data_IF_071470392981
#
_entry.id   IF_071470392981
#
_cell.length_a   1.000
_cell.length_b   1.000
_cell.length_c   1.000
_cell.angle_alpha   90.00
_cell.angle_beta   90.00
_cell.angle_gamma   90.00
#
_symmetry.space_group_name_H-M   'P 1'
#
loop_
_entity.id
_entity.type
_entity.pdbx_description
1 polymer ?
#
# COMPACT_ATOMS: atom_id res chain seq x y z
N UNK A 1 33.32 -0.66 29.20
CA UNK A 1 33.76 -1.12 28.31
C UNK A 1 32.75 -1.60 27.17
N UNK A 2 32.76 -1.25 25.99
CA UNK A 2 31.73 -0.51 24.80
C UNK A 2 31.04 -1.65 24.17
N UNK A 3 30.20 -1.28 23.12
CA UNK A 3 29.40 -2.37 22.60
C UNK A 3 29.92 -2.90 21.59
N UNK A 4 29.17 -3.75 20.82
CA UNK A 4 28.24 -3.22 20.00
C UNK A 4 26.69 -3.70 20.15
N UNK A 5 26.14 -2.96 19.50
CA UNK A 5 24.59 -2.75 19.29
C UNK A 5 24.44 -2.99 17.94
N UNK A 6 23.41 -3.75 17.38
CA UNK A 6 23.18 -4.28 16.39
C UNK A 6 21.35 -2.74 15.56
N UNK A 7 22.23 -2.42 14.95
CA UNK A 7 21.60 -1.25 14.44
C UNK A 7 21.81 -1.45 12.77
N UNK A 8 20.03 -1.39 12.02
CA UNK A 8 20.15 -1.38 10.87
C UNK A 8 18.69 -1.82 10.18
N UNK A 9 18.91 -0.15 9.51
CA UNK A 9 17.79 0.41 9.01
C UNK A 9 16.33 0.11 8.78
N UNK A 10 15.66 1.18 9.74
CA UNK A 10 13.94 1.85 9.34
C UNK A 10 14.58 3.38 8.94
N UNK A 11 13.96 3.74 7.66
CA UNK A 11 14.35 4.61 7.49
C UNK A 11 13.09 4.92 6.00
N UNK A 12 11.81 5.83 6.72
CA UNK A 12 10.79 6.08 6.02
C UNK A 12 11.73 7.48 4.93
N UNK A 13 11.12 8.10 4.24
CA UNK A 13 12.33 9.35 3.84
C UNK A 13 13.67 9.20 3.37
N UNK A 14 13.86 9.48 2.31
CA UNK A 14 14.84 10.38 1.93
C UNK A 14 16.41 9.57 1.94
N UNK A 15 16.49 8.08 0.99
CA UNK A 15 17.42 7.81 0.49
C UNK A 15 17.69 7.50 -1.04
N UNK A 16 16.89 8.46 -1.83
CA UNK A 16 17.54 8.71 -3.09
C UNK A 16 18.72 9.21 -3.67
N UNK A 17 19.77 8.95 -3.49
CA UNK A 17 20.70 9.29 -3.35
C UNK A 17 21.67 8.30 -3.57
N UNK A 18 22.44 8.32 -4.72
CA UNK A 18 24.04 7.56 -5.08
C UNK A 18 24.28 6.59 -4.94
N UNK A 19 23.51 5.48 -5.82
CA UNK A 19 24.20 4.31 -6.69
C UNK A 19 23.93 4.85 -8.11
N UNK A 20 24.73 4.43 -9.02
CA UNK A 20 24.64 5.10 -10.49
C UNK A 20 24.53 3.44 -10.94
N UNK A 21 23.72 3.69 -11.98
CA UNK A 21 23.00 2.03 -12.77
C UNK A 21 24.21 1.27 -12.99
N UNK A 22 25.36 1.39 -13.14
CA UNK A 22 26.67 0.22 -13.21
C UNK A 22 27.01 -0.47 -11.49
N UNK A 23 27.16 0.42 -10.51
CA UNK A 23 26.54 -0.26 -8.98
C UNK A 23 25.31 -0.50 -8.59
N UNK A 24 24.34 -0.49 -8.89
CA UNK A 24 23.26 -0.56 -8.69
C UNK A 24 23.16 -2.68 -9.59
N UNK A 25 23.74 -2.65 -11.14
CA UNK A 25 23.78 -3.62 -11.22
C UNK A 25 24.41 -4.85 -11.08
N UNK A 26 25.85 -4.49 -10.42
CA UNK A 26 26.77 -4.96 -9.22
C UNK A 26 26.26 -5.45 -8.24
N UNK A 27 25.10 -4.53 -7.74
CA UNK A 27 24.78 -5.04 -6.71
C UNK A 27 23.15 -5.95 -6.58
N UNK A 28 22.93 -5.87 -7.70
CA UNK A 28 21.66 -6.82 -8.09
C UNK A 28 22.12 -8.45 -8.48
N UNK A 29 23.70 -8.07 -9.31
CA UNK A 29 23.74 -9.45 -9.47
C UNK A 29 24.61 -10.23 -8.58
N UNK A 30 25.08 -9.47 -7.07
CA UNK A 30 25.41 -10.23 -6.10
C UNK A 30 24.35 -10.37 -5.45
N UNK A 31 23.08 -9.53 -4.94
CA UNK A 31 21.85 -10.31 -4.47
C UNK A 31 22.00 -11.08 -5.49
N UNK A 32 21.01 -11.33 -6.55
CA UNK A 32 20.69 -12.83 -7.15
C UNK A 32 21.83 -13.58 -6.92
N UNK A 33 23.10 -13.77 -7.27
CA UNK A 33 23.88 -14.90 -6.55
C UNK A 33 24.08 -15.21 -5.92
N UNK A 34 23.56 -14.69 -4.13
CA UNK A 34 23.32 -15.33 -2.60
C UNK A 34 21.73 -15.59 -3.11
N UNK A 35 21.06 -15.26 -3.33
CA UNK A 35 19.36 -15.99 -3.46
C UNK A 35 19.70 -17.51 -4.53
N UNK A 36 20.40 -17.38 -5.57
CA UNK A 36 20.62 -18.54 -5.86
C UNK A 36 21.51 -19.85 -5.04
N UNK A 37 22.57 -19.19 -3.99
CA UNK A 37 22.84 -20.07 -3.35
C UNK A 37 21.99 -20.80 -1.98
N UNK A 38 21.15 -19.59 -1.66
CA UNK A 38 20.45 -19.72 -0.67
C UNK A 38 19.19 -21.10 -1.19
N UNK A 39 18.87 -20.85 -2.36
CA UNK A 39 17.82 -21.94 -3.00
C UNK A 39 18.68 -22.97 -3.25
N UNK A 40 19.86 -23.26 -3.74
CA UNK A 40 20.91 -24.25 -3.87
C UNK A 40 20.99 -24.64 -2.41
N UNK A 41 21.24 -24.40 -1.37
CA UNK A 41 21.69 -24.99 0.02
C UNK A 41 19.77 -25.13 0.52
N UNK A 42 18.81 -24.85 0.22
CA UNK A 42 17.74 -25.30 0.98
C UNK A 42 16.94 -26.71 -0.17
N UNK A 43 17.66 -26.90 -1.41
CA UNK A 43 17.14 -28.01 -2.23
C UNK A 43 18.43 -29.13 -1.64
N UNK A 44 19.43 -28.77 -1.39
CA UNK A 44 20.32 -29.50 -0.67
C UNK A 44 20.15 -30.50 0.79
N UNK A 45 19.25 -29.44 1.40
CA UNK A 45 18.75 -29.91 2.34
C UNK A 45 17.04 -30.69 2.34
N UNK A 46 16.57 -30.16 1.35
CA UNK A 46 15.36 -30.98 1.10
C UNK A 46 16.09 -32.24 0.55
N UNK A 47 16.96 -32.47 -0.59
CA UNK A 47 17.52 -33.77 -0.41
C UNK A 47 18.17 -34.67 0.47
N UNK A 48 18.54 -34.13 1.46
CA UNK A 48 19.22 -34.94 2.83
C UNK A 48 17.24 -35.21 3.38
N UNK A 49 16.60 -34.31 3.77
CA UNK A 49 15.52 -34.95 4.19
C UNK A 49 14.46 -36.14 3.40
N UNK A 50 14.47 -35.87 2.07
CA UNK A 50 14.11 -36.81 1.13
C UNK A 50 14.71 -37.98 1.17
N UNK A 51 16.13 -38.29 1.44
CA UNK A 51 16.69 -39.51 1.54
C UNK A 51 16.37 -40.46 3.25
N UNK A 52 16.27 -38.91 4.26
CA UNK A 52 15.93 -40.01 5.69
C UNK A 52 14.59 -40.31 5.36
N UNK A 53 13.53 -39.92 4.89
CA UNK A 53 12.28 -40.00 4.68
C UNK A 53 12.30 -41.49 3.95
N UNK A 54 13.09 -41.42 2.85
CA UNK A 54 13.36 -42.65 2.38
C UNK A 54 13.87 -43.69 2.86
N UNK A 55 14.46 -43.78 3.47
CA UNK A 55 15.34 -44.66 4.70
C UNK A 55 14.27 -45.29 5.81
N UNK A 56 13.50 -44.18 6.33
CA UNK A 56 12.23 -44.53 7.29
C UNK A 56 11.14 -45.57 6.65
N UNK A 57 10.53 -44.94 5.69
CA UNK A 57 9.71 -46.07 4.59
C UNK A 57 10.59 -47.21 3.95
N UNK A 58 11.64 -47.62 3.94
CA UNK A 58 12.20 -48.91 4.05
C UNK A 58 12.56 -49.18 5.19
N UNK A 59 13.06 -48.76 6.45
CA UNK A 59 12.63 -49.70 7.98
C UNK A 59 11.18 -50.18 8.26
N UNK A 60 10.36 -48.82 8.26
CA UNK A 60 8.63 -49.18 8.30
C UNK A 60 7.83 -50.52 7.31
N UNK A 61 8.82 -50.41 5.84
CA UNK A 61 8.63 -51.17 5.15
C UNK A 61 9.16 -52.76 5.43
N UNK A 62 10.55 -53.21 6.03
CA UNK A 62 10.92 -54.22 6.87
C UNK A 62 10.47 -54.21 8.17
N UNK A 63 9.84 -53.54 9.13
CA UNK A 63 9.02 -53.41 10.11
C UNK A 63 7.42 -54.38 9.86
N UNK A 64 6.96 -53.93 8.63
CA UNK A 64 5.45 -54.58 7.67
C UNK A 64 5.75 -55.60 7.49
N UNK A 65 7.11 -56.32 6.52
CA UNK A 65 7.39 -58.00 6.28
C UNK A 65 7.82 -58.00 7.70
N UNK A 66 7.85 -57.99 8.86
CA UNK A 66 8.30 -58.72 9.95
C UNK A 66 6.63 -59.25 10.84
N UNK A 67 5.93 -58.04 10.74
CA UNK A 67 4.39 -58.04 11.44
C UNK A 67 3.97 -58.97 10.55
N UNK A 68 3.99 -58.76 9.04
CA UNK A 68 3.28 -60.13 8.07
C UNK A 68 3.64 -61.24 8.10
N UNK A 69 4.86 -61.79 8.74
CA UNK A 69 4.99 -62.74 9.44
C UNK A 69 4.39 -63.82 10.89
N UNK A 70 3.93 -62.47 11.18
CA UNK A 70 3.75 -62.34 12.88
C UNK A 70 1.93 -62.69 13.02
N UNK A 71 1.11 -62.50 11.80
CA UNK A 71 0.08 -62.52 12.02
C UNK A 71 -0.89 -63.52 11.04
N UNK A 72 -0.95 -64.55 11.51
CA UNK A 72 -1.64 -65.88 11.11
C UNK A 72 -2.78 -66.39 11.75
N UNK A 73 -3.50 -65.78 12.24
CA UNK A 73 -4.81 -65.82 13.34
C UNK A 73 -6.11 -65.14 13.35
N UNK A 74 -7.17 -65.67 12.93
CA UNK A 74 -8.48 -65.07 13.20
C UNK A 74 -8.91 -63.56 11.75
N UNK A 75 -9.77 -63.48 11.18
CA UNK A 75 -11.22 -64.25 11.10
C UNK A 75 -11.89 -63.59 12.39
N UNK A 76 -13.14 -62.96 12.77
CA UNK A 76 -14.51 -62.75 11.72
C UNK A 76 -15.18 -62.22 12.06
N UNK A 77 -16.38 -61.10 11.93
CA UNK A 77 -17.33 -61.09 10.52
C UNK A 77 -18.05 -60.09 10.70
N UNK A 78 -19.17 -59.33 9.36
CA UNK A 78 -20.23 -59.27 9.39
C UNK A 78 -20.24 -57.90 9.92
N UNK A 79 -21.56 -57.16 9.53
CA UNK A 79 -23.01 -56.82 8.26
C UNK A 79 -23.66 -55.19 8.19
N UNK A 80 -23.77 -55.11 7.51
CA UNK A 80 -25.65 -55.03 6.88
C UNK A 80 -25.97 -53.54 8.09
N UNK A 81 -26.89 -52.82 7.91
CA UNK A 81 -28.05 -52.35 7.04
C UNK A 81 -29.09 -51.18 7.03
N UNK A 82 -29.63 -50.85 6.24
CA UNK A 82 -30.54 -49.89 6.05
C UNK A 82 -30.95 -48.88 6.60
N UNK A 83 -32.03 -48.00 6.40
CA UNK A 83 -32.87 -47.50 5.41
C UNK A 83 -33.16 -46.30 5.09
N UNK A 84 -33.79 -45.93 4.36
CA UNK A 84 -34.90 -45.55 3.43
C UNK A 84 -36.18 -45.48 4.62
N UNK A 85 -37.62 -44.32 4.57
CA UNK A 85 -37.97 -43.51 3.15
C UNK A 85 -38.85 -42.44 3.02
N UNK A 86 -39.03 -42.05 2.13
CA UNK A 86 -40.62 -40.69 1.94
C UNK A 86 -40.93 -39.47 3.06
N UNK A 87 -42.03 -38.95 2.69
CA UNK A 87 -42.58 -38.52 1.43
C UNK A 87 -43.67 -37.16 2.16
N UNK A 88 -44.39 -36.46 1.47
CA UNK A 88 -45.08 -35.97 1.69
C UNK A 88 -45.69 -34.58 2.20
N UNK A 89 -46.29 -33.48 2.20
CA UNK A 89 -47.17 -32.65 0.82
C UNK A 89 -47.52 -31.25 1.21
N UNK A 90 -47.77 -30.42 0.14
CA UNK A 90 -48.02 -29.00 0.54
C UNK A 90 -49.58 -29.00 0.63
N UNK A 91 -49.90 -27.87 0.86
CA UNK A 91 -51.37 -27.28 0.82
C UNK A 91 -51.43 -25.60 0.57
N UNK A 92 -52.42 -24.87 -0.25
CA UNK A 92 -51.99 -23.26 -0.32
C UNK A 92 -52.94 -22.43 0.32
N UNK A 93 -52.74 -20.74 0.66
CA UNK A 93 -53.20 -20.04 1.19
C UNK A 93 -53.37 -18.68 0.91
N UNK A 94 -54.56 -18.38 0.08
CA UNK A 94 -54.34 -16.78 -0.40
C UNK A 94 -55.31 -16.03 0.41
N UNK A 95 -54.62 -14.61 0.67
CA UNK A 95 -55.47 -13.93 0.79
C UNK A 95 -54.72 -12.43 0.74
N UNK A 96 -55.24 -11.32 0.14
CA UNK A 96 -54.89 -10.13 0.21
C UNK A 96 -55.27 -9.20 1.09
N UNK A 97 -54.65 -8.63 1.41
CA UNK A 97 -54.65 -7.16 2.19
C UNK A 97 -53.90 -6.54 1.78
N UNK A 98 -54.28 -4.93 1.46
CA UNK A 98 -53.30 -3.40 0.84
C UNK A 98 -53.53 -2.94 1.77
N UNK A 99 -52.37 -2.91 3.13
CA UNK A 99 -52.77 -1.42 3.95
C UNK A 99 -52.11 -0.17 3.27
N UNK A 100 -52.88 0.60 3.36
CA UNK A 100 -53.32 1.80 3.02
C UNK A 100 -51.53 2.72 3.65
N UNK A 101 -50.29 2.46 2.93
CA UNK A 101 -48.91 2.94 3.77
C UNK A 101 -49.21 4.52 3.79
N UNK A 102 -48.72 5.20 4.80
CA UNK A 102 -48.56 6.28 5.14
C UNK A 102 -46.92 6.69 4.76
N UNK A 103 -46.77 7.60 3.86
CA UNK A 103 -45.83 7.60 2.91
C UNK A 103 -45.14 8.89 4.15
N UNK A 104 -45.66 9.67 4.85
CA UNK A 104 -45.00 10.45 6.03
C UNK A 104 -43.89 10.10 6.86
N UNK A 105 -43.95 8.65 7.04
CA UNK A 105 -43.38 7.87 8.25
C UNK A 105 -42.10 7.53 7.71
N UNK A 106 -41.63 7.78 6.41
CA UNK A 106 -40.40 7.07 5.93
C UNK A 106 -39.57 8.54 5.66
N UNK A 107 -39.78 9.78 5.27
CA UNK A 107 -38.82 10.50 5.25
C UNK A 107 -38.08 10.93 6.33
N UNK A 108 -38.63 10.85 8.09
CA UNK A 108 -37.99 11.22 8.89
C UNK A 108 -37.10 9.76 8.94
N UNK A 109 -37.52 8.81 9.22
CA UNK A 109 -36.63 7.84 8.93
C UNK A 109 -35.72 7.38 8.19
N UNK A 110 -35.55 8.08 6.76
CA UNK A 110 -34.54 7.53 6.01
C UNK A 110 -33.47 9.08 6.56
N UNK A 111 -34.06 10.10 6.77
CA UNK A 111 -33.11 11.24 7.43
C UNK A 111 -32.55 10.72 8.80
N UNK A 112 -32.90 10.12 9.43
CA UNK A 112 -31.98 9.27 10.73
C UNK A 112 -30.82 8.44 10.25
N UNK A 113 -31.01 7.46 9.55
CA UNK A 113 -30.79 6.47 8.39
C UNK A 113 -29.48 7.68 7.82
N UNK A 114 -29.79 8.54 7.36
CA UNK A 114 -28.71 9.32 6.49
C UNK A 114 -27.55 9.56 7.63
N UNK A 115 -28.84 10.34 8.35
CA UNK A 115 -27.58 11.00 9.82
C UNK A 115 -26.38 10.22 10.55
N UNK A 116 -27.02 9.00 10.37
CA UNK A 116 -26.59 7.72 11.44
C UNK A 116 -25.19 7.14 10.30
N UNK A 117 -25.76 7.06 9.19
CA UNK A 117 -24.06 6.99 8.02
C UNK A 117 -23.29 7.77 7.96
N UNK A 118 -23.51 8.81 7.92
CA UNK A 118 -22.60 9.85 7.81
C UNK A 118 -21.58 10.19 9.19
N UNK A 119 -22.71 9.98 10.26
CA UNK A 119 -22.18 9.89 11.49
C UNK A 119 -21.24 8.79 11.92
N UNK A 120 -21.37 7.63 11.35
CA UNK A 120 -20.50 6.59 11.02
C UNK A 120 -18.97 6.49 10.40
N UNK A 121 -19.29 7.72 9.15
CA UNK A 121 -18.31 7.41 8.11
C UNK A 121 -17.33 8.43 8.90
N UNK A 122 -17.87 9.85 9.41
CA UNK A 122 -17.27 11.07 9.85
C UNK A 122 -15.96 10.47 11.17
N UNK A 123 -16.75 9.52 11.90
CA UNK A 123 -16.02 8.43 12.94
C UNK A 123 -14.68 7.72 12.24
N UNK A 124 -15.29 6.88 11.67
CA UNK A 124 -14.60 6.06 10.95
C UNK A 124 -13.44 6.98 10.55
N UNK A 125 -13.36 8.06 9.72
CA UNK A 125 -12.73 9.22 9.30
C UNK A 125 -11.63 9.65 10.21
N UNK A 126 -12.44 9.88 11.65
CA UNK A 126 -11.25 10.65 12.60
C UNK A 126 -10.35 9.45 12.97
N UNK A 127 -10.43 8.15 13.07
CA UNK A 127 -10.18 6.94 13.65
C UNK A 127 -8.91 6.94 12.43
N UNK A 128 -9.09 6.52 10.81
CA UNK A 128 -8.38 6.68 10.67
C UNK A 128 -7.37 7.47 9.75
N UNK A 129 -7.40 9.07 10.61
CA UNK A 129 -6.50 10.16 10.67
C UNK A 129 -5.89 10.34 12.10
N UNK A 130 -6.17 9.30 13.11
CA UNK A 130 -5.51 8.87 14.22
C UNK A 130 -3.99 8.06 14.18
N UNK A 131 -3.48 8.30 14.99
CA UNK A 131 -1.97 7.82 15.09
C UNK A 131 -1.92 6.54 15.76
N UNK A 132 -3.33 6.45 16.12
CA UNK A 132 -3.32 4.78 17.31
C UNK A 132 -3.37 3.43 16.45
N UNK A 133 -2.76 2.72 15.83
CA UNK A 133 -2.61 1.55 15.43
C UNK A 133 -3.25 0.24 16.04
N UNK A 134 -3.73 0.58 17.36
CA UNK A 134 -4.53 -0.60 17.34
C UNK A 134 -5.81 -0.74 17.02
N UNK A 135 -6.46 0.84 17.20
CA UNK A 135 -7.91 1.74 16.86
C UNK A 135 -7.90 1.26 15.62
N UNK A 136 -6.79 1.59 14.67
CA UNK A 136 -6.54 1.52 13.20
C UNK A 136 -6.70 -0.08 12.30
N UNK A 137 -6.22 -1.50 13.40
CA UNK A 137 -6.51 -2.31 13.15
C UNK A 137 -8.07 -2.97 13.24
N UNK A 138 -8.91 -2.39 14.81
CA UNK A 138 -10.07 -2.68 14.48
C UNK A 138 -10.76 -2.28 14.11
N UNK A 139 -10.85 -0.82 13.15
CA UNK A 139 -11.54 -0.56 12.33
C UNK A 139 -11.41 -0.52 10.99
N UNK A 140 -10.00 -1.59 10.86
CA UNK A 140 -10.02 -2.55 9.66
C UNK A 140 -10.80 -3.79 9.51
N UNK A 141 -10.58 -4.26 10.55
CA UNK A 141 -11.72 -5.49 10.65
C UNK A 141 -13.09 -5.31 10.34
N UNK A 142 -13.65 -3.87 11.48
CA UNK A 142 -15.18 -3.16 11.14
C UNK A 142 -15.56 -3.14 9.78
N UNK A 143 -14.27 -2.30 8.76
CA UNK A 143 -14.43 -1.96 7.46
C UNK A 143 -14.52 -3.17 6.63
N UNK A 144 -13.27 -3.97 6.97
CA UNK A 144 -14.45 -5.42 5.70
C UNK A 144 -15.24 -6.26 6.06
N UNK A 145 -15.67 -6.13 7.20
CA UNK A 145 -16.71 -6.86 7.56
C UNK A 145 -18.36 -6.24 7.36
N UNK A 146 -18.42 -4.77 7.52
CA UNK A 146 -19.17 -4.17 6.35
C UNK A 146 -19.28 -4.17 4.92
N UNK A 147 -18.10 -4.54 4.62
CA UNK A 147 -17.70 -4.79 2.96
C UNK A 147 -18.15 -6.02 2.39
N UNK A 148 -18.40 -7.00 3.30
CA UNK A 148 -19.34 -8.30 2.93
C UNK A 148 -20.55 -8.18 3.21
N UNK A 149 -21.24 -7.25 4.04
CA UNK A 149 -22.26 -7.12 4.33
C UNK A 149 -23.14 -5.66 3.18
N UNK A 150 -21.99 -4.77 2.75
CA UNK A 150 -22.29 -3.68 1.74
C UNK A 150 -21.36 -3.79 0.37
N UNK A 151 -21.37 -4.52 -0.24
CA UNK A 151 -19.74 -4.75 -1.53
C UNK A 151 -20.10 -4.13 -2.30
N UNK A 152 -21.07 -3.40 -2.56
CA UNK A 152 -21.34 -2.26 -3.70
C UNK A 152 -20.83 -0.91 -2.92
N UNK A 153 -20.67 -0.62 -1.73
CA UNK A 153 -20.09 0.78 -0.95
C UNK A 153 -18.80 0.76 -1.39
N UNK A 154 -18.42 1.63 -2.55
CA UNK A 154 -17.10 1.78 -2.67
C UNK A 154 -16.94 3.03 -1.80
N UNK A 155 -17.53 3.44 -0.77
CA UNK A 155 -16.87 4.98 0.38
C UNK A 155 -16.16 3.72 1.44
N UNK A 156 -16.83 2.46 1.85
CA UNK A 156 -16.20 1.66 2.67
C UNK A 156 -14.60 1.11 1.94
N UNK A 157 -15.15 0.79 0.93
CA UNK A 157 -13.83 -0.06 -0.25
C UNK A 157 -12.35 1.46 0.11
N UNK A 158 -12.73 2.45 0.03
CA UNK A 158 -11.40 3.32 0.22
C UNK A 158 -11.55 3.41 1.22
N UNK A 159 -11.73 3.43 2.41
CA UNK A 159 -11.55 3.14 3.72
C UNK A 159 -11.28 2.71 4.16
N UNK A 160 -11.48 1.05 3.31
CA UNK A 160 -10.18 -0.32 3.92
C UNK A 160 -8.96 0.98 3.21
N UNK A 161 -8.80 1.04 2.16
CA UNK A 161 -7.24 1.68 1.46
C UNK A 161 -7.14 2.88 2.59
N UNK A 162 -7.27 3.55 2.69
CA UNK A 162 -6.59 4.45 4.01
C UNK A 162 -6.34 3.46 4.56
N UNK A 163 -6.92 2.77 5.54
CA UNK A 163 -6.50 1.92 6.86
C UNK A 163 -5.11 1.06 6.32
N UNK A 164 -5.55 0.44 5.30
CA UNK A 164 -4.46 -0.42 4.56
C UNK A 164 -2.85 0.40 4.36
N UNK A 165 -3.16 1.87 4.24
CA UNK A 165 -1.57 2.32 3.73
C UNK A 165 -1.21 2.67 5.17
N UNK A 166 -2.12 3.39 6.44
CA UNK A 166 -1.57 3.71 7.47
C UNK A 166 -0.66 2.14 7.77
N UNK A 167 -1.42 1.10 8.56
CA UNK A 167 -0.86 -0.06 8.59
C UNK A 167 0.38 -0.25 8.02
N UNK A 168 0.58 -0.02 6.16
CA UNK A 168 1.76 -0.41 5.64
C UNK A 168 3.08 0.82 5.76
N UNK A 169 2.41 1.93 6.76
CA UNK A 169 3.45 2.90 6.45
C UNK A 169 3.98 2.67 7.98
N UNK A 170 3.28 2.12 8.97
CA UNK A 170 3.97 1.95 10.53
C UNK A 170 4.88 0.83 10.32
N UNK A 171 4.32 -0.22 9.65
CA UNK A 171 5.11 -2.19 9.92
C UNK A 171 6.45 -1.73 9.35
N UNK A 172 7.25 -2.13 10.46
CA UNK A 172 8.91 -2.58 10.08
C UNK A 172 8.61 -3.78 8.95
N UNK A 173 7.97 -4.55 9.38
CA UNK A 173 8.05 -5.77 8.05
C UNK A 173 8.04 -5.82 7.05
N UNK A 174 8.51 -5.80 6.05
CA UNK A 174 8.58 -5.85 4.70
C UNK A 174 7.35 -7.08 3.82
N UNK A 175 7.09 -7.98 4.56
CA UNK A 175 6.21 -9.43 4.54
C UNK A 175 4.82 -8.62 5.15
N UNK A 176 4.36 -7.94 5.81
CA UNK A 176 3.41 -7.50 6.04
C UNK A 176 2.26 -6.49 5.57
N UNK A 177 3.63 -5.29 4.96
CA UNK A 177 3.49 -4.07 4.17
C UNK A 177 3.45 -4.38 3.02
N UNK A 178 3.81 -5.60 2.68
CA UNK A 178 3.22 -5.96 1.38
C UNK A 178 1.86 -6.39 1.29
N UNK A 179 1.91 -7.19 2.05
CA UNK A 179 0.36 -7.99 2.15
C UNK A 179 -0.40 -6.77 2.16
N UNK A 180 -0.29 -5.32 3.34
CA UNK A 180 -1.33 -4.91 3.88
C UNK A 180 -1.43 -3.30 2.23
N UNK A 181 -0.56 -3.33 1.40
CA UNK A 181 -0.16 -2.16 0.27
C UNK A 181 -1.08 -2.93 -0.86
N UNK A 182 -1.24 -4.73 -0.96
CA UNK A 182 -1.98 -5.56 -1.92
C UNK A 182 -3.35 -5.70 -1.46
N UNK A 183 -3.79 -5.79 -0.07
CA UNK A 183 -5.34 -5.68 -0.08
C UNK A 183 -5.45 -4.05 -0.08
N UNK A 184 -5.19 -3.25 0.36
CA UNK A 184 -5.63 -1.47 -0.72
C UNK A 184 -6.02 -1.36 -1.44
N UNK A 185 -4.43 -2.02 -2.35
CA UNK A 185 -4.73 -1.97 -3.81
C UNK A 185 -5.73 -2.48 -4.22
N UNK A 186 -6.29 -3.75 -4.19
CA UNK A 186 -7.27 -4.63 -4.23
C UNK A 186 -8.85 -3.71 -3.85
N UNK A 187 -8.54 -3.58 -2.91
CA UNK A 187 -9.93 -2.77 -2.41
C UNK A 187 -10.19 -1.16 -3.61
N UNK A 188 -8.98 -0.47 -3.63
CA UNK A 188 -9.47 0.46 -4.74
C UNK A 188 -9.93 0.32 -6.28
N UNK A 189 -9.44 -1.20 -6.44
CA UNK A 189 -9.79 -1.43 -7.48
C UNK A 189 -11.62 -1.87 -7.62
N UNK A 190 -11.96 -2.68 -6.70
CA UNK A 190 -13.19 -2.65 -6.66
C UNK A 190 -14.10 -1.65 -6.15
N UNK A 191 -13.28 -0.53 -5.74
CA UNK A 191 -14.15 0.90 -5.02
C UNK A 191 -14.16 1.29 -7.29
N UNK A 192 -13.22 1.07 -8.18
CA UNK A 192 -13.46 1.81 -9.12
C UNK A 192 -14.21 1.08 -10.07
N UNK A 193 -14.26 -0.02 -9.82
CA UNK A 193 -15.48 -1.36 -10.44
C UNK A 193 -16.55 -0.07 -10.02
N UNK A 194 -17.41 0.38 -8.99
CA UNK A 194 -18.19 0.57 -8.72
C UNK A 194 -18.66 1.96 -9.36
N UNK A 195 -17.52 2.95 -8.78
CA UNK A 195 -18.07 4.51 -8.57
C UNK A 195 -16.14 4.82 -9.41
N UNK A 196 -16.15 5.50 -10.96
CA UNK A 196 -14.79 5.40 -11.52
C UNK A 196 -14.64 6.84 -11.61
N UNK A 197 -15.31 7.38 -10.52
CA UNK A 197 -15.74 9.19 -10.78
C UNK A 197 -15.42 10.11 -9.06
N UNK A 198 -15.02 8.86 -8.37
CA UNK A 198 -14.30 9.59 -7.06
C UNK A 198 -13.24 9.83 -6.82
N UNK A 199 -13.05 10.96 -6.17
CA UNK A 199 -11.65 11.65 -5.96
C UNK A 199 -11.23 10.73 -4.91
N UNK A 200 -11.40 10.25 -3.83
CA UNK A 200 -10.33 9.52 -3.26
C UNK A 200 -10.12 8.44 -3.59
N UNK A 201 -10.90 7.67 -4.35
CA UNK A 201 -10.92 6.22 -4.77
C UNK A 201 -9.18 6.52 -5.70
N UNK A 202 -9.16 7.43 -6.16
CA UNK A 202 -8.15 7.74 -7.13
C UNK A 202 -7.08 7.92 -6.61
N UNK A 203 -6.91 9.06 -5.24
CA UNK A 203 -6.28 9.65 -4.45
C UNK A 203 -5.49 8.58 -3.50
N UNK A 204 -6.00 7.26 -2.92
CA UNK A 204 -5.47 6.50 -2.20
C UNK A 204 -5.00 5.19 -3.00
N UNK A 205 -5.64 5.16 -4.37
CA UNK A 205 -5.06 4.33 -5.36
C UNK A 205 -3.47 4.51 -5.79
N UNK A 206 -3.37 5.76 -5.67
CA UNK A 206 -1.87 6.65 -6.10
C UNK A 206 -1.31 6.96 -5.20
N UNK A 207 -2.01 6.95 -3.91
CA UNK A 207 -0.71 6.81 -2.32
C UNK A 207 -0.47 5.57 -2.50
N UNK A 208 -0.82 4.31 -2.50
CA UNK A 208 -0.69 2.85 -2.11
C UNK A 208 0.11 2.20 -3.23
N UNK A 209 0.49 2.77 -4.41
CA UNK A 209 0.95 2.47 -5.67
C UNK A 209 2.30 3.14 -5.58
N UNK A 210 2.15 4.10 -5.06
CA UNK A 210 3.39 5.23 -4.69
C UNK A 210 4.10 4.85 -3.66
N UNK A 211 3.94 3.88 -2.39
CA UNK A 211 4.46 3.25 -1.50
C UNK A 211 5.15 1.75 -2.07
N UNK A 212 3.93 1.28 -2.88
CA UNK A 212 4.39 -0.23 -3.52
C UNK A 212 5.79 0.13 -4.29
N UNK A 213 5.60 1.34 -4.87
CA UNK A 213 6.63 1.30 -6.01
C UNK A 213 8.43 1.35 -4.96
N UNK A 214 8.10 1.60 -3.67
CA UNK A 214 9.72 1.68 -2.65
C UNK A 214 10.38 0.36 -2.46
N UNK A 215 8.91 -0.44 -2.64
CA UNK A 215 10.06 -1.88 -2.62
C UNK A 215 9.82 -2.74 -3.45
N UNK A 216 9.12 -2.42 -4.79
CA UNK A 216 9.33 -3.48 -6.02
C UNK A 216 10.42 -3.14 -6.79
N UNK A 217 10.96 -4.14 -7.84
CA UNK A 217 11.68 -4.18 -8.50
C UNK A 217 11.65 -3.22 -9.91
N UNK A 218 12.60 -2.79 -10.47
CA UNK A 218 12.70 -1.58 -11.36
C UNK A 218 11.71 -1.64 -12.18
N UNK A 219 11.19 -2.48 -12.83
CA UNK A 219 10.26 -2.93 -13.79
C UNK A 219 8.69 -2.72 -13.14
N UNK A 220 8.70 -3.29 -12.63
CA UNK A 220 7.18 -3.19 -11.54
C UNK A 220 6.91 -1.84 -11.14
N UNK A 221 7.95 -0.78 -10.92
CA UNK A 221 8.50 0.59 -10.28
C UNK A 221 8.15 1.09 -11.10
N UNK A 222 8.28 1.12 -12.76
CA UNK A 222 8.00 1.69 -13.56
C UNK A 222 6.39 1.68 -13.80
N UNK A 223 5.78 0.53 -14.01
CA UNK A 223 4.32 0.36 -14.04
C UNK A 223 3.60 1.13 -13.33
N UNK A 224 3.92 0.88 -11.66
CA UNK A 224 3.14 1.73 -10.40
C UNK A 224 3.70 3.12 -11.00
N UNK A 225 4.98 3.57 -11.74
CA UNK A 225 4.73 5.27 -11.84
C UNK A 225 4.22 5.66 -12.76
N UNK A 226 3.43 4.90 -14.05
CA UNK A 226 2.65 5.14 -14.94
C UNK A 226 1.07 4.99 -14.02
N UNK A 227 0.73 4.09 -13.26
CA UNK A 227 -0.10 4.11 -12.57
C UNK A 227 -0.16 5.20 -11.62
N UNK A 228 0.59 5.83 -10.99
CA UNK A 228 0.20 6.64 -9.88
C UNK A 228 0.03 7.86 -10.77
N UNK A 229 0.59 8.13 -12.03
CA UNK A 229 0.54 9.45 -12.55
C UNK A 229 -1.01 9.52 -13.15
N UNK A 230 -1.49 8.21 -13.25
CA UNK A 230 -3.01 8.03 -14.63
C UNK A 230 -3.89 8.28 -13.19
N UNK A 231 -3.98 8.27 -11.92
CA UNK A 231 -4.82 8.18 -11.28
C UNK A 231 -4.73 9.49 -10.16
N UNK A 232 -3.32 10.12 -9.91
CA UNK A 232 -3.31 11.51 -9.86
C UNK A 232 -3.86 12.83 -10.37
N UNK A 233 -3.74 12.97 -11.82
CA UNK A 233 -3.96 13.10 -12.95
C UNK A 233 -5.91 13.25 -12.94
N UNK A 234 -6.14 12.10 -12.67
CA UNK A 234 -7.76 11.85 -12.78
C UNK A 234 -8.49 12.21 -11.27
N UNK A 235 -7.45 12.33 -10.73
CA UNK A 235 -8.15 12.75 -9.32
C UNK A 235 -7.79 14.20 -9.16
N UNK A 236 -7.09 15.04 -9.93
CA UNK A 236 -7.10 16.70 -10.19
C UNK A 236 -7.82 16.76 -11.14
N UNK A 237 -8.95 16.05 -12.06
CA UNK A 237 -9.45 16.27 -12.80
C UNK A 237 -10.96 16.22 -12.23
N UNK A 238 -10.91 15.86 -10.98
CA UNK A 238 -12.65 15.58 -10.67
C UNK A 238 -12.04 16.45 -8.74
N UNK A 239 -11.06 16.54 -8.29
CA UNK A 239 -10.44 17.79 -7.32
C UNK A 239 -9.53 18.85 -7.57
N UNK A 240 -10.11 19.85 -8.38
CA UNK A 240 -8.32 20.75 -8.77
C UNK A 240 -7.78 21.49 -7.95
N UNK A 241 -8.55 21.50 -6.47
CA UNK A 241 -7.98 22.27 -5.35
C UNK A 241 -7.41 21.18 -4.62
N UNK A 242 -7.57 20.20 -4.78
CA UNK A 242 -6.55 19.34 -3.16
C UNK A 242 -5.06 19.76 -3.13
N UNK A 243 -4.72 20.01 -2.34
CA UNK A 243 -3.60 20.32 -2.21
C UNK A 243 -2.21 19.05 -2.22
N UNK A 244 -3.12 17.60 -1.52
CA UNK A 244 -2.12 16.32 -1.30
C UNK A 244 -1.91 16.10 -2.63
N UNK A 245 -3.43 16.18 -3.29
CA UNK A 245 -2.34 15.57 -4.91
C UNK A 245 -1.71 16.54 -5.72
N UNK A 246 -1.79 18.33 -5.48
CA UNK A 246 -0.73 18.82 -6.28
C UNK A 246 1.05 18.33 -5.39
N UNK A 247 0.92 18.27 -3.96
CA UNK A 247 2.05 17.72 -3.75
C UNK A 247 2.96 16.64 -4.37
N UNK A 248 1.92 15.66 -4.20
CA UNK A 248 2.06 14.32 -4.82
C UNK A 248 2.75 14.45 -6.25
N UNK A 249 1.93 15.53 -7.07
CA UNK A 249 2.38 15.49 -8.43
C UNK A 249 3.32 16.55 -8.83
N UNK A 250 3.40 17.00 -7.91
CA UNK A 250 5.02 17.89 -8.04
C UNK A 250 6.46 17.02 -7.70
N UNK A 251 5.92 16.40 -6.49
CA UNK A 251 7.12 15.01 -5.55
C UNK A 251 7.23 13.90 -6.71
N UNK A 252 6.41 14.11 -8.12
CA UNK A 252 6.53 13.18 -8.54
C UNK A 252 7.53 13.53 -9.81
N UNK A 253 6.77 14.90 -10.14
CA UNK A 253 7.54 15.35 -11.40
C UNK A 253 9.13 15.75 -11.07
N UNK A 254 9.63 16.29 -9.65
CA UNK A 254 10.89 16.52 -8.99
C UNK A 254 11.78 15.47 -9.29
N UNK A 255 11.19 13.87 -8.87
CA UNK A 255 12.36 12.72 -8.70
C UNK A 255 12.45 12.40 -10.41
N UNK A 256 11.04 12.46 -11.43
CA UNK A 256 11.77 11.97 -12.37
C UNK A 256 13.05 12.96 -13.06
N UNK A 257 12.50 14.47 -13.07
CA UNK A 257 13.23 15.13 -13.54
C UNK A 257 14.69 15.55 -12.89
N UNK A 258 14.77 14.52 -11.83
CA UNK A 258 16.06 14.56 -11.63
C UNK A 258 16.66 13.09 -12.05
N UNK A 259 16.10 12.42 -12.57
CA UNK A 259 16.50 10.65 -13.31
C UNK A 259 17.24 11.41 -14.09
N UNK A 260 18.85 10.66 -14.63
CA UNK A 260 20.09 11.64 -16.35
C UNK A 260 19.17 10.84 -16.59
N UNK A 261 19.83 11.64 -18.03
CA UNK A 261 19.19 11.44 -19.53
C UNK A 261 19.71 9.64 -19.71
N UNK A 262 20.98 9.16 -19.18
CA UNK A 262 21.18 7.97 -19.04
C UNK A 262 20.26 6.39 -18.73
N UNK A 263 19.87 7.24 -17.35
CA UNK A 263 19.07 6.47 -16.29
C UNK A 263 17.66 6.28 -17.19
N UNK A 264 16.57 7.54 -17.89
CA UNK A 264 15.45 7.63 -18.77
C UNK A 264 16.13 6.47 -19.76
N UNK A 265 17.16 6.49 -20.63
CA UNK A 265 17.24 6.07 -21.40
C UNK A 265 17.66 4.11 -21.78
N UNK A 266 18.00 4.05 -20.69
CA UNK A 266 18.15 2.75 -20.33
C UNK A 266 17.05 1.79 -19.35
N UNK A 267 16.35 2.79 -19.15
CA UNK A 267 14.75 2.59 -18.61
C UNK A 267 13.47 2.00 -19.48
N UNK A 268 13.84 3.51 -20.69
CA UNK A 268 13.04 3.11 -22.17
C UNK A 268 13.12 2.10 -22.60
N UNK A 269 14.90 1.45 -22.47
CA UNK A 269 14.74 0.50 -23.35
C UNK A 269 14.69 -1.20 -22.98
N UNK A 270 14.44 -0.92 -21.77
CA UNK A 270 14.46 -2.15 -20.96
C UNK A 270 12.70 -2.61 -20.41
N UNK A 271 12.44 -1.66 -20.31
CA UNK A 271 10.82 -1.72 -19.33
C UNK A 271 9.63 -0.53 -20.17
N UNK A 272 9.81 0.04 -21.15
CA UNK A 272 8.85 0.85 -21.92
C UNK A 272 9.56 2.88 -21.37
N UNK A 273 8.75 3.86 -22.05
CA UNK A 273 8.99 4.71 -21.90
C UNK A 273 8.84 5.18 -20.67
N UNK A 274 9.88 5.98 -19.22
CA UNK A 274 9.08 6.20 -18.09
C UNK A 274 8.23 7.46 -18.57
N UNK A 275 7.47 8.12 -17.03
CA UNK A 275 6.86 9.31 -17.37
C UNK A 275 7.63 10.08 -17.43
N UNK A 276 7.69 10.98 -18.37
CA UNK A 276 8.85 12.37 -18.22
C UNK A 276 7.97 13.89 -17.69
N UNK A 277 8.81 14.17 -16.88
CA UNK A 277 8.32 15.42 -16.20
C UNK A 277 9.51 17.00 -16.22
N UNK A 278 9.42 17.93 -15.74
CA UNK A 278 10.40 18.91 -15.64
C UNK A 278 10.18 19.97 -13.84
N UNK A 279 11.42 20.45 -13.37
CA UNK A 279 11.55 21.53 -12.67
C UNK A 279 10.34 22.05 -12.07
N UNK A 280 10.33 22.77 -13.29
CA UNK A 280 9.35 23.93 -13.93
C UNK A 280 7.73 23.26 -13.76
N UNK A 281 7.61 22.23 -13.98
CA UNK A 281 6.14 21.18 -13.78
C UNK A 281 6.48 21.62 -12.24
N UNK A 282 7.26 20.45 -12.36
CA UNK A 282 7.21 20.76 -10.09
C UNK A 282 6.62 21.59 -9.26
N UNK A 283 7.38 22.67 -9.42
CA UNK A 283 7.47 24.17 -8.96
C UNK A 283 6.07 24.74 -9.05
N UNK A 284 5.42 24.16 -10.50
CA UNK A 284 4.00 25.12 -10.31
C UNK A 284 3.09 24.00 -9.72
N UNK A 285 3.30 23.11 -9.50
CA UNK A 285 2.85 21.57 -8.57
C UNK A 285 2.65 22.29 -7.38
N UNK A 286 4.19 22.76 -6.50
CA UNK A 286 4.02 22.76 -5.30
C UNK A 286 3.41 24.31 -5.07
N UNK A 287 3.51 25.33 -6.03
CA UNK A 287 3.02 26.52 -6.14
C UNK A 287 1.12 26.03 -5.72
N UNK A 288 0.77 25.68 -6.48
CA UNK A 288 -0.72 24.77 -6.24
C UNK A 288 -0.68 24.68 -4.95
N UNK A 289 -0.08 24.22 -4.26
CA UNK A 289 -0.21 23.77 -2.64
C UNK A 289 -0.07 24.93 -1.86
N UNK A 290 0.70 26.04 -2.04
CA UNK A 290 0.55 27.21 -1.47
C UNK A 290 -0.35 28.08 -1.25
N UNK A 291 -1.15 27.69 -2.91
CA UNK A 291 -2.88 28.61 -3.03
C UNK A 291 -3.68 27.90 -2.25
N UNK A 292 -4.23 26.48 -1.67
CA UNK A 292 -4.95 25.43 -1.57
C UNK A 292 -4.86 25.57 -0.34
N UNK A 293 -3.47 24.93 0.28
CA UNK A 293 -3.10 24.67 2.09
C UNK A 293 -3.23 25.88 2.91
N UNK A 294 -4.44 25.95 3.30
CA UNK A 294 -4.28 26.93 4.86
C UNK A 294 -3.65 26.37 5.83
N UNK A 295 -2.44 25.55 5.22
CA UNK A 295 -1.24 25.76 6.78
C UNK A 295 -0.15 26.06 6.61
N UNK A 296 0.93 25.98 7.34
CA UNK A 296 2.45 26.31 7.04
C UNK A 296 3.06 24.97 6.71
N UNK A 297 3.28 24.48 5.51
CA UNK A 297 3.91 22.90 5.43
C UNK A 297 5.16 23.15 5.22
N UNK A 298 6.10 22.71 6.51
CA UNK A 298 7.55 22.86 5.92
C UNK A 298 8.37 21.77 4.20
N UNK A 299 7.74 20.84 4.25
CA UNK A 299 7.80 20.02 3.25
C UNK A 299 7.66 20.49 1.60
N UNK A 300 6.57 20.90 1.50
CA UNK A 300 6.10 21.70 0.45
C UNK A 300 7.23 22.98 0.30
N UNK A 301 7.30 23.77 1.37
CA UNK A 301 8.27 25.05 1.38
C UNK A 301 9.85 24.28 0.43
N UNK A 302 9.92 23.57 1.54
CA UNK A 302 11.75 23.13 1.02
C UNK A 302 11.47 22.63 -0.67
N UNK A 303 10.66 21.69 -0.97
CA UNK A 303 10.53 21.61 -2.39
C UNK A 303 10.04 22.61 -3.52
N UNK A 304 9.43 24.08 -2.43
CA UNK A 304 10.24 25.04 -3.95
C UNK A 304 11.39 25.34 -4.18
N UNK A 305 11.76 25.17 -2.85
CA UNK A 305 13.40 25.60 -2.89
C UNK A 305 14.27 25.08 -3.47
N UNK A 306 14.11 23.32 -3.48
CA UNK A 306 14.68 22.77 -4.04
C UNK A 306 14.66 23.06 -5.58
N UNK A 307 13.47 22.89 -6.48
CA UNK A 307 13.34 23.51 -7.77
C UNK A 307 13.59 24.66 -7.44
N UNK A 308 13.44 25.89 -7.03
CA UNK A 308 14.17 27.50 -7.33
C UNK A 308 15.84 26.68 -7.39
N UNK A 309 16.02 26.17 -6.35
CA UNK A 309 17.92 25.95 -6.66
C UNK A 309 18.44 25.13 -7.72
N UNK A 310 18.03 24.04 -7.91
CA UNK A 310 17.96 23.36 -9.41
C UNK A 310 17.67 24.07 -10.69
N UNK A 311 16.76 24.96 -10.99
CA UNK A 311 16.94 25.94 -12.20
C UNK A 311 17.61 27.00 -12.07
N UNK A 312 18.96 27.26 -10.91
CA UNK A 312 19.99 28.03 -10.79
C UNK A 312 19.45 29.44 -10.04
N UNK A 313 18.07 29.12 -9.62
CA UNK A 313 17.39 30.90 -9.26
C UNK A 313 17.93 30.78 -7.53
N UNK A 314 19.49 31.09 -7.11
CA UNK A 314 19.26 30.76 -6.04
C UNK A 314 19.16 31.69 -5.16
N UNK A 315 18.43 33.24 -5.42
CA UNK A 315 18.03 34.22 -4.45
C UNK A 315 16.59 33.82 -3.99
N UNK A 316 15.70 32.69 -4.81
CA UNK A 316 14.48 32.49 -4.50
C UNK A 316 14.78 31.22 -4.08
N UNK A 317 15.39 30.21 -3.93
CA UNK A 317 15.90 29.00 -3.34
C UNK A 317 16.20 29.69 -2.14
N UNK A 318 17.06 30.52 -1.73
CA UNK A 318 17.38 30.78 -0.81
C UNK A 318 15.93 31.79 0.35
N UNK A 319 15.37 32.43 -0.27
CA UNK A 319 14.03 33.05 0.18
C UNK A 319 13.07 31.58 1.00
N UNK A 320 12.72 30.45 -0.21
CA UNK A 320 12.39 29.24 0.35
C UNK A 320 12.69 28.51 1.28
N UNK A 321 14.08 28.12 1.23
CA UNK A 321 14.38 27.69 2.43
C UNK A 321 14.27 28.38 3.91
N UNK A 322 14.93 29.43 3.80
CA UNK A 322 14.10 30.46 5.32
C UNK A 322 12.62 30.44 5.56
N UNK A 323 11.85 30.51 4.37
CA UNK A 323 10.39 30.16 4.81
C UNK A 323 10.31 28.95 5.10
N UNK A 324 10.86 27.88 4.88
CA UNK A 324 10.54 26.35 5.21
C UNK A 324 11.40 26.09 6.48
N UNK A 325 12.59 26.72 6.74
CA UNK A 325 13.17 26.94 7.97
C UNK A 325 12.75 27.23 9.04
N UNK A 326 11.72 28.75 9.27
CA UNK A 326 11.13 29.06 10.22
C UNK A 326 9.43 28.39 10.35
N UNK A 327 9.02 27.41 9.77
CA UNK A 327 8.50 26.51 10.10
C UNK A 327 8.60 25.71 11.55
N UNK A 328 8.13 25.36 12.22
CA UNK A 328 8.46 24.72 13.14
C UNK A 328 8.52 23.42 12.86
N UNK A 329 8.94 22.45 13.66
CA UNK A 329 9.31 21.31 13.62
C UNK A 329 8.30 20.36 14.52
N UNK A 330 7.52 19.92 14.11
CA UNK A 330 6.58 18.68 14.76
C UNK A 330 6.76 17.90 15.20
N UNK A 331 7.52 16.58 14.38
CA UNK A 331 7.20 15.14 14.03
C UNK A 331 9.07 14.61 13.39
N UNK A 332 9.25 13.70 13.80
CA UNK A 332 10.44 13.31 13.23
C UNK A 332 10.91 13.28 11.71
N UNK A 333 10.07 13.48 10.89
CA UNK A 333 10.83 13.70 9.38
C UNK A 333 10.50 15.23 9.73
N UNK A 334 9.88 16.11 10.01
CA UNK A 334 10.31 17.50 10.15
C UNK A 334 11.80 17.75 10.84
N UNK A 335 12.07 17.38 11.86
CA UNK A 335 13.76 17.04 12.59
C UNK A 335 14.81 16.67 11.57
N UNK A 336 14.23 16.22 10.65
CA UNK A 336 15.70 15.35 9.51
C UNK A 336 15.35 16.46 8.62
N UNK A 337 14.13 16.82 8.21
CA UNK A 337 14.06 17.61 7.04
C UNK A 337 14.66 19.33 7.65
N UNK A 338 14.33 19.65 8.65
CA UNK A 338 15.42 20.47 9.29
C UNK A 338 16.87 20.80 8.53
N UNK A 339 17.80 19.45 9.02
CA UNK A 339 18.63 19.25 8.76
C UNK A 339 19.46 19.37 7.07
N UNK A 340 18.26 19.01 6.33
CA UNK A 340 18.20 18.87 5.02
C UNK A 340 18.06 20.49 4.78
N UNK A 341 17.41 21.28 5.49
CA UNK A 341 17.09 22.82 4.76
C UNK A 341 18.38 23.41 5.37
N UNK A 342 18.81 23.43 6.53
CA UNK A 342 20.37 23.71 6.87
C UNK A 342 21.53 23.57 6.22
N UNK A 343 21.77 22.51 5.70
CA UNK A 343 22.87 21.79 4.90
C UNK A 343 22.76 22.52 3.24
N UNK A 344 21.56 22.82 2.80
CA UNK A 344 21.11 23.51 1.28
C UNK A 344 21.30 24.38 1.62
N UNK A 345 20.89 25.34 2.67
CA UNK A 345 21.23 27.25 2.99
C UNK A 345 22.53 26.96 2.95
N UNK A 346 23.63 26.41 3.47
CA UNK A 346 25.06 26.80 3.49
C UNK A 346 25.83 26.32 1.76
N UNK A 347 24.94 25.39 0.99
CA UNK A 347 25.00 25.37 -0.08
C UNK A 347 25.09 26.16 -1.14
N UNK A 348 23.73 27.16 -0.77
CA UNK A 348 23.61 28.14 -1.56
C UNK A 348 23.99 29.35 -0.99
N UNK A 349 24.72 30.11 -0.12
CA UNK A 349 25.70 30.42 0.54
C UNK A 349 27.55 30.88 0.03
N UNK A 350 27.50 29.23 -0.66
CA UNK A 350 28.58 29.54 -1.01
C UNK A 350 28.46 29.32 -2.42
#
# INVERSE_FOLDING_TARGET
MSSPQNVWFMVGASVVGLVGAVGIMIIEKLRQKREEQILKQHIECLGKEMQNIRKELDTLRNIQKNTSKRSKRSKTSTASTTSTDSFISATDGDSSDLEFYDVSDEEEKISDALEDTHRFADRVDLVLDSSNIEDLKITLEELKDLSEEFPEDANILWRIAKACYKLATDSDNLIDKEEYLRQGIEACKSALRISPNNCDIHKWYAILVGSRAEIQPIKERIADGHLFKKHVDKALTLNPKDYMLHHMLGRFAYEIASLKWYERKVAATLFGEPPSATYEEALNCFLQVEKYCNREWKENKFFIAKCHFVLGQKSEAIKWFKNAEAVPSQNYSDHKLQLEILDMLKKCQS
#
